data_IF_101350785459
#
_entry.id   IF_101350785459
#
_cell.length_a   1.000
_cell.length_b   1.000
_cell.length_c   1.000
_cell.angle_alpha   90.00
_cell.angle_beta   90.00
_cell.angle_gamma   90.00
#
_symmetry.space_group_name_H-M   'P 1'
#
loop_
_entity.id
_entity.type
_entity.pdbx_description
1 polymer ?
#
# COMPACT_ATOMS: atom_id res chain seq x y z
N UNK A 1 -30.81 -28.90 -21.65
CA UNK A 1 -30.33 -27.80 -21.81
C UNK A 1 -30.13 -27.11 -21.04
N UNK A 2 -29.17 -26.99 -20.26
CA UNK A 2 -28.83 -26.08 -18.56
C UNK A 2 -27.28 -24.94 -18.84
N UNK A 3 -27.86 -24.08 -19.04
CA UNK A 3 -26.67 -22.90 -19.38
C UNK A 3 -26.38 -22.59 -18.05
N UNK A 4 -25.21 -23.01 -17.74
CA UNK A 4 -24.15 -23.08 -16.33
C UNK A 4 -23.89 -21.50 -16.72
N UNK A 5 -24.76 -20.87 -16.05
CA UNK A 5 -23.97 -19.02 -15.85
C UNK A 5 -22.93 -18.99 -14.60
N UNK A 6 -21.53 -18.91 -15.28
CA UNK A 6 -20.30 -18.74 -14.12
C UNK A 6 -20.28 -17.69 -13.60
N UNK A 7 -21.10 -17.50 -12.39
CA UNK A 7 -20.42 -15.77 -11.53
C UNK A 7 -19.47 -15.59 -11.09
N UNK A 8 -18.84 -14.81 -12.46
CA UNK A 8 -17.30 -14.37 -12.06
C UNK A 8 -17.55 -13.48 -10.55
N UNK A 9 -16.95 -14.06 -9.29
CA UNK A 9 -16.97 -13.37 -8.26
C UNK A 9 -15.81 -12.44 -8.36
N UNK A 10 -15.87 -10.99 -8.67
CA UNK A 10 -15.00 -10.18 -8.26
C UNK A 10 -13.85 -11.04 -7.35
N UNK A 11 -12.58 -10.43 -7.66
CA UNK A 11 -11.62 -11.21 -6.41
C UNK A 11 -11.73 -10.51 -4.60
N UNK A 12 -12.78 -9.32 -4.37
CA UNK A 12 -12.77 -9.21 -3.16
C UNK A 12 -13.76 -9.62 -2.71
N UNK A 13 -14.88 -10.40 -2.92
CA UNK A 13 -15.98 -11.46 -2.81
C UNK A 13 -15.31 -12.73 -2.37
N UNK A 14 -14.11 -12.86 -2.40
CA UNK A 14 -13.59 -14.10 -2.02
C UNK A 14 -12.81 -13.98 -0.73
N UNK A 15 -11.74 -12.82 -0.65
CA UNK A 15 -10.97 -12.48 0.31
C UNK A 15 -12.07 -12.02 1.76
N UNK A 16 -13.19 -11.34 1.06
CA UNK A 16 -14.51 -11.32 2.58
C UNK A 16 -15.09 -12.07 2.92
N UNK A 17 -15.08 -13.62 2.18
CA UNK A 17 -15.84 -14.70 3.05
C UNK A 17 -14.92 -15.52 3.54
N UNK A 18 -13.48 -15.83 3.20
CA UNK A 18 -12.41 -16.17 3.99
C UNK A 18 -12.17 -15.44 5.17
N UNK A 19 -12.14 -13.83 5.15
CA UNK A 19 -11.56 -13.63 6.50
C UNK A 19 -13.02 -13.44 7.64
N UNK A 20 -14.24 -13.64 6.51
CA UNK A 20 -15.16 -13.85 7.29
C UNK A 20 -15.16 -15.11 7.99
N UNK A 21 -14.97 -16.41 7.23
CA UNK A 21 -14.97 -17.68 7.83
C UNK A 21 -13.72 -18.06 8.63
N UNK A 22 -12.73 -16.90 8.48
CA UNK A 22 -11.60 -17.05 9.90
C UNK A 22 -11.97 -16.70 10.95
N UNK A 23 -12.81 -15.23 10.72
CA UNK A 23 -12.92 -14.59 11.98
C UNK A 23 -14.14 -14.84 12.92
N UNK A 24 -14.83 -15.72 12.27
CA UNK A 24 -16.25 -16.31 12.61
C UNK A 24 -16.08 -17.68 12.69
N UNK A 25 -15.37 -18.09 12.45
CA UNK A 25 -15.29 -19.87 12.25
C UNK A 25 -13.88 -20.70 13.54
N UNK A 26 -15.52 -20.88 14.62
CA UNK A 26 -14.22 -21.47 15.92
C UNK A 26 -13.29 -22.30 15.68
N UNK A 27 -13.02 -22.75 14.19
CA UNK A 27 -11.90 -24.04 13.66
C UNK A 27 -10.71 -23.54 14.08
N UNK A 28 -10.52 -22.31 13.56
CA UNK A 28 -9.14 -21.73 13.58
C UNK A 28 -8.41 -21.19 15.44
N UNK A 29 -9.45 -21.69 15.93
CA UNK A 29 -9.00 -21.43 17.38
C UNK A 29 -8.35 -22.78 17.90
N UNK A 30 -8.58 -23.89 17.15
CA UNK A 30 -8.16 -25.39 17.68
C UNK A 30 -6.06 -25.48 17.39
N UNK A 31 -5.76 -24.58 16.75
CA UNK A 31 -4.48 -24.49 16.46
C UNK A 31 -3.61 -24.14 17.86
N UNK A 32 -3.36 -25.31 18.93
CA UNK A 32 -2.94 -24.85 19.97
C UNK A 32 -1.71 -23.56 19.77
N UNK A 33 -2.74 -22.53 20.58
CA UNK A 33 -1.39 -21.17 21.20
C UNK A 33 -0.46 -21.57 21.05
N UNK A 34 0.49 -21.68 20.57
CA UNK A 34 2.29 -22.15 20.41
C UNK A 34 2.70 -21.34 21.86
N UNK A 35 3.11 -22.27 23.12
CA UNK A 35 4.01 -21.80 24.31
C UNK A 35 4.57 -20.86 23.27
N UNK A 36 5.10 -19.91 23.91
CA UNK A 36 6.22 -19.23 23.72
C UNK A 36 7.40 -19.58 22.68
N UNK A 37 7.67 -19.62 21.46
CA UNK A 37 8.87 -20.13 20.75
C UNK A 37 8.67 -21.40 20.60
N UNK A 38 7.74 -21.77 19.61
CA UNK A 38 6.98 -23.10 19.24
C UNK A 38 8.24 -23.75 19.45
N UNK A 39 8.47 -25.14 20.57
CA UNK A 39 9.78 -25.54 20.41
C UNK A 39 9.80 -26.89 19.48
N UNK A 40 9.10 -26.88 18.67
CA UNK A 40 8.55 -28.16 17.61
C UNK A 40 8.60 -27.51 16.28
N UNK A 41 8.82 -26.13 16.25
CA UNK A 41 8.42 -25.45 14.61
C UNK A 41 9.68 -26.48 14.10
N UNK A 42 8.99 -26.72 12.67
CA UNK A 42 10.30 -27.26 11.67
C UNK A 42 11.04 -25.92 10.72
N UNK A 43 12.22 -26.08 10.61
CA UNK A 43 13.24 -24.77 10.43
C UNK A 43 13.88 -25.17 9.06
N UNK A 44 13.57 -25.07 7.76
CA UNK A 44 14.00 -25.21 6.57
C UNK A 44 15.49 -23.99 6.20
N UNK A 45 16.22 -23.52 6.64
CA UNK A 45 17.15 -22.82 7.01
C UNK A 45 17.30 -21.43 5.43
N UNK A 46 17.91 -22.52 4.52
CA UNK A 46 17.50 -22.08 3.09
C UNK A 46 17.70 -23.54 1.96
N UNK A 47 16.27 -23.29 1.32
CA UNK A 47 15.93 -24.22 0.39
C UNK A 47 16.84 -23.56 -1.07
N UNK A 48 17.39 -24.51 -1.40
CA UNK A 48 18.33 -24.02 -2.77
C UNK A 48 17.99 -25.36 -3.63
N UNK A 49 17.15 -26.54 -3.19
CA UNK A 49 17.04 -27.66 -4.13
C UNK A 49 15.59 -27.57 -4.23
N UNK A 50 15.38 -27.82 -5.57
CA UNK A 50 14.03 -28.34 -6.26
C UNK A 50 13.01 -29.50 -5.24
N UNK A 51 13.45 -30.15 -4.61
CA UNK A 51 12.53 -31.11 -3.94
C UNK A 51 12.79 -31.15 -2.60
N UNK A 52 13.53 -30.42 -1.78
CA UNK A 52 13.21 -29.61 -0.63
C UNK A 52 12.30 -28.73 -1.04
N UNK A 53 11.78 -27.48 -1.95
CA UNK A 53 10.54 -26.89 -2.13
C UNK A 53 9.48 -27.70 -2.13
N UNK A 54 9.72 -28.62 -3.08
CA UNK A 54 8.22 -28.97 -3.64
C UNK A 54 7.74 -29.72 -2.51
N UNK A 55 8.22 -30.48 -1.72
CA UNK A 55 7.89 -31.16 -0.03
C UNK A 55 7.45 -30.27 0.41
N UNK A 56 8.26 -29.18 0.93
CA UNK A 56 7.55 -28.12 1.65
C UNK A 56 6.02 -27.17 0.80
N UNK A 57 5.88 -27.08 -0.02
CA UNK A 57 4.81 -26.41 -1.22
C UNK A 57 3.70 -27.57 -0.96
N UNK A 58 3.88 -28.56 -1.26
CA UNK A 58 2.85 -29.88 -0.68
C UNK A 58 2.02 -29.76 0.45
N UNK A 59 3.04 -29.61 1.72
CA UNK A 59 2.37 -29.10 2.97
C UNK A 59 1.97 -28.25 3.13
N UNK A 60 2.40 -26.88 2.57
CA UNK A 60 1.57 -25.68 2.75
C UNK A 60 0.54 -25.60 2.31
N UNK A 61 0.20 -26.34 1.26
CA UNK A 61 -1.09 -26.23 0.20
C UNK A 61 -2.33 -26.53 0.70
N UNK A 62 -1.94 -27.33 2.04
CA UNK A 62 -3.31 -27.79 2.66
C UNK A 62 -3.47 -26.75 4.63
N UNK A 63 -2.00 -25.54 4.25
CA UNK A 63 -2.42 -24.93 5.75
C UNK A 63 -3.24 -24.16 5.83
N UNK A 64 -3.93 -23.56 6.48
CA UNK A 64 -5.05 -22.59 6.74
C UNK A 64 -4.59 -21.10 6.51
N UNK A 65 -2.95 -21.07 6.91
CA UNK A 65 -2.40 -19.62 6.33
C UNK A 65 -1.20 -19.88 6.25
N UNK A 66 -0.22 -18.75 5.44
CA UNK A 66 1.21 -18.77 5.03
C UNK A 66 1.50 -17.28 5.90
N UNK A 67 2.46 -17.01 6.71
CA UNK A 67 3.08 -15.86 7.08
C UNK A 67 4.02 -15.71 5.46
N UNK A 68 4.50 -14.61 4.96
CA UNK A 68 5.16 -14.56 3.91
C UNK A 68 6.11 -13.35 4.02
N UNK A 69 7.31 -12.95 3.68
CA UNK A 69 8.11 -12.01 3.73
C UNK A 69 9.29 -12.26 2.73
N UNK A 70 9.71 -10.98 2.38
CA UNK A 70 10.85 -11.02 0.76
C UNK A 70 11.72 -10.35 1.37
N UNK A 71 12.77 -10.30 1.03
CA UNK A 71 14.15 -9.34 1.13
C UNK A 71 14.85 -9.17 -0.86
N UNK A 72 14.59 -7.78 -0.87
CA UNK A 72 15.05 -7.44 -2.36
C UNK A 72 16.06 -6.23 -2.57
N UNK A 73 17.03 -5.93 -3.57
CA UNK A 73 17.02 -5.06 -3.98
C UNK A 73 16.42 -4.27 -5.13
N UNK A 74 16.43 -2.82 -4.77
CA UNK A 74 15.88 -2.02 -5.88
C UNK A 74 16.91 -0.42 -6.27
N UNK A 75 18.04 -0.63 -5.42
CA UNK A 75 19.12 0.64 -5.44
C UNK A 75 19.01 1.21 -7.12
N UNK A 76 19.44 -0.24 -7.95
CA UNK A 76 19.77 -0.10 -9.48
C UNK A 76 19.14 -0.66 -10.50
N UNK A 77 17.93 -1.09 -10.01
CA UNK A 77 17.02 -1.56 -10.64
C UNK A 77 15.67 -0.99 -10.97
N UNK A 78 14.90 -0.70 -12.10
CA UNK A 78 13.53 -0.54 -11.93
C UNK A 78 12.59 -1.57 -11.10
N UNK A 79 12.16 -2.84 -11.77
CA UNK A 79 11.69 -3.49 -10.78
C UNK A 79 12.64 -4.23 -9.72
N UNK A 80 11.84 -4.55 -8.53
CA UNK A 80 12.47 -5.16 -7.34
C UNK A 80 13.31 -6.33 -7.48
N UNK A 81 14.12 -6.61 -7.67
CA UNK A 81 15.44 -7.70 -7.35
C UNK A 81 15.12 -8.66 -6.39
N UNK A 82 14.28 -9.95 -6.65
CA UNK A 82 13.75 -10.63 -5.35
C UNK A 82 15.36 -11.26 -4.68
N UNK A 83 15.71 -11.03 -3.59
CA UNK A 83 17.20 -12.35 -3.25
C UNK A 83 16.66 -13.12 -2.49
N UNK A 84 15.80 -13.34 -1.24
CA UNK A 84 15.06 -14.32 -0.49
C UNK A 84 13.39 -14.01 -0.30
N UNK A 85 12.88 -14.91 -0.26
CA UNK A 85 11.62 -15.51 0.16
C UNK A 85 11.31 -16.13 1.28
N UNK A 86 10.49 -15.46 2.41
CA UNK A 86 10.61 -16.75 3.26
C UNK A 86 9.19 -16.69 3.63
N UNK A 87 8.93 -18.51 4.12
CA UNK A 87 7.56 -18.57 4.21
C UNK A 87 7.51 -19.21 5.59
N UNK A 88 6.30 -19.44 6.25
CA UNK A 88 6.21 -19.85 7.14
C UNK A 88 4.15 -20.10 7.36
N UNK A 89 4.00 -21.44 8.34
CA UNK A 89 3.04 -21.73 8.92
C UNK A 89 3.07 -22.04 10.55
N UNK A 90 2.47 -22.69 11.43
CA UNK A 90 2.55 -22.81 12.97
C UNK A 90 3.26 -23.95 12.76
N UNK A 91 3.83 -24.54 11.80
CA UNK A 91 4.62 -26.15 12.08
C UNK A 91 6.12 -25.98 11.49
N UNK A 92 5.95 -25.22 10.16
CA UNK A 92 7.10 -25.02 9.68
C UNK A 92 7.43 -23.80 9.39
N UNK A 93 8.93 -23.12 8.81
CA UNK A 93 9.35 -22.05 8.23
C UNK A 93 10.43 -22.57 7.17
N UNK A 94 10.88 -21.60 6.37
CA UNK A 94 11.57 -21.67 5.40
C UNK A 94 12.42 -20.85 4.67
N UNK A 95 12.80 -20.16 4.58
CA UNK A 95 13.94 -19.05 3.55
C UNK A 95 14.23 -19.71 2.14
N UNK A 96 14.01 -19.35 1.27
CA UNK A 96 13.81 -19.83 -0.56
C UNK A 96 14.79 -19.26 -1.03
N UNK A 97 16.06 -19.56 -1.96
CA UNK A 97 16.81 -18.87 -2.61
C UNK A 97 16.22 -18.31 -3.82
N UNK A 98 15.78 -17.69 -4.28
CA UNK A 98 15.29 -17.04 -5.55
C UNK A 98 16.18 -17.39 -6.93
N UNK A 99 17.47 -17.52 -6.26
CA UNK A 99 18.90 -17.11 -6.83
C UNK A 99 19.76 -18.74 -7.27
N UNK A 100 18.95 -19.43 -6.47
CA UNK A 100 20.14 -20.95 -6.24
C UNK A 100 19.15 -21.53 -7.83
N UNK A 101 20.89 -22.05 -8.18
CA UNK A 101 20.82 -22.88 -9.36
C UNK A 101 19.87 -23.74 -9.95
N UNK A 102 19.09 -23.32 -11.01
CA UNK A 102 18.23 -24.92 -10.98
C UNK A 102 17.14 -24.81 -10.27
N UNK A 103 16.39 -23.61 -9.27
CA UNK A 103 15.61 -23.89 -8.67
C UNK A 103 14.14 -23.35 -9.43
N UNK A 104 13.44 -24.02 -9.52
CA UNK A 104 12.26 -23.34 -10.54
C UNK A 104 11.33 -22.58 -9.11
N UNK A 105 10.83 -21.56 -9.12
CA UNK A 105 10.36 -20.93 -8.03
C UNK A 105 8.35 -21.08 -8.66
N UNK A 106 8.23 -21.69 -9.43
CA UNK A 106 6.70 -21.78 -10.05
C UNK A 106 6.04 -22.53 -9.15
N UNK A 107 6.10 -23.87 -8.21
CA UNK A 107 5.36 -24.31 -7.14
C UNK A 107 4.77 -23.13 -6.20
N UNK A 108 6.08 -22.42 -5.88
CA UNK A 108 5.64 -21.36 -4.59
C UNK A 108 4.80 -20.45 -4.97
N UNK A 109 4.84 -19.70 -6.41
CA UNK A 109 4.16 -18.66 -6.61
C UNK A 109 2.88 -19.12 -6.89
N UNK A 110 2.74 -20.24 -7.55
CA UNK A 110 1.15 -20.53 -7.54
C UNK A 110 0.81 -20.98 -6.54
N UNK A 111 1.34 -21.33 -5.07
CA UNK A 111 0.63 -21.21 -4.03
C UNK A 111 0.44 -20.06 -3.39
N UNK A 112 0.97 -19.10 -3.80
CA UNK A 112 0.58 -17.89 -3.35
C UNK A 112 -0.40 -17.25 -4.33
N UNK A 113 -0.64 -17.47 -5.39
CA UNK A 113 -1.73 -16.36 -6.63
C UNK A 113 -2.88 -17.44 -6.73
N UNK A 114 -2.41 -18.90 -6.88
CA UNK A 114 -3.52 -19.71 -7.59
C UNK A 114 -4.78 -20.46 -6.12
N UNK A 115 -3.62 -20.46 -5.05
CA UNK A 115 -4.42 -21.71 -3.85
C UNK A 115 -5.16 -20.66 -3.38
N UNK A 116 -6.61 -20.62 -3.16
CA UNK A 116 -7.79 -19.36 -2.37
C UNK A 116 -8.14 -20.19 -1.27
N UNK A 117 -7.40 -21.32 -0.72
CA UNK A 117 -7.94 -21.71 0.21
C UNK A 117 -6.85 -21.56 1.40
N UNK A 118 -5.49 -21.01 1.31
CA UNK A 118 -4.67 -20.66 1.51
C UNK A 118 -4.56 -19.14 2.26
N UNK A 119 -4.95 -18.87 3.28
CA UNK A 119 -4.06 -17.33 3.77
C UNK A 119 -3.07 -17.06 3.48
N UNK A 120 -2.95 -15.70 2.78
CA UNK A 120 -1.11 -15.27 2.75
C UNK A 120 -1.55 -14.14 3.33
N UNK A 121 -0.17 -14.06 4.43
CA UNK A 121 -0.13 -12.89 5.59
C UNK A 121 0.95 -12.28 5.71
N UNK A 122 1.07 -10.86 5.49
CA UNK A 122 1.85 -9.90 5.62
C UNK A 122 2.05 -9.08 6.48
N UNK A 123 3.10 -8.26 6.60
CA UNK A 123 3.09 -7.25 7.79
C UNK A 123 3.68 -6.17 6.92
N UNK A 124 2.72 -5.14 6.52
CA UNK A 124 2.91 -3.81 5.61
C UNK A 124 3.45 -4.44 4.12
N UNK A 125 2.88 -5.05 4.12
CA UNK A 125 3.16 -6.15 3.10
C UNK A 125 3.27 -5.75 1.23
N UNK A 126 3.18 -4.28 1.15
CA UNK A 126 2.76 -3.25 -0.22
C UNK A 126 3.62 -3.73 -1.23
N UNK A 127 5.26 -3.87 -0.36
CA UNK A 127 6.41 -4.09 -1.53
C UNK A 127 6.32 -5.53 -2.07
N UNK A 128 6.24 -6.54 -1.42
CA UNK A 128 5.69 -8.06 -1.30
C UNK A 128 4.65 -8.39 -2.24
N UNK A 129 3.75 -7.52 -2.30
CA UNK A 129 2.81 -7.44 -3.31
C UNK A 129 3.19 -7.41 -4.42
N UNK A 130 3.82 -6.32 -4.46
CA UNK A 130 4.58 -5.54 -5.97
C UNK A 130 5.14 -6.60 -6.58
N UNK A 131 6.06 -7.23 -5.74
CA UNK A 131 7.23 -8.22 -5.84
C UNK A 131 6.46 -9.53 -6.58
N UNK A 132 5.71 -10.13 -6.12
CA UNK A 132 4.51 -10.91 -6.51
C UNK A 132 4.16 -10.64 -7.34
N UNK A 133 3.17 -9.69 -7.59
CA UNK A 133 2.68 -9.28 -8.94
C UNK A 133 3.26 -9.23 -10.26
N UNK A 134 4.29 -8.67 -10.01
CA UNK A 134 5.64 -8.19 -10.77
C UNK A 134 5.82 -9.68 -11.65
N UNK A 135 6.09 -10.87 -10.79
CA UNK A 135 7.00 -11.61 -11.33
C UNK A 135 5.58 -12.83 -11.65
N UNK A 136 4.35 -12.59 -11.34
CA UNK A 136 3.25 -13.53 -11.76
C UNK A 136 1.80 -13.01 -12.47
N UNK A 137 1.92 -11.18 -12.66
CA UNK A 137 1.26 -10.85 -12.91
C UNK A 137 -0.17 -11.08 -12.26
N UNK A 138 -0.66 -11.56 -10.73
CA UNK A 138 -1.43 -11.98 -10.37
C UNK A 138 -1.29 -11.45 -8.72
N UNK A 139 -2.63 -11.29 -7.88
CA UNK A 139 -2.05 -10.70 -6.19
C UNK A 139 -2.44 -12.10 -5.69
N UNK A 140 -1.79 -12.41 -4.66
CA UNK A 140 -1.79 -13.27 -3.44
C UNK A 140 -2.93 -13.43 -2.66
N UNK A 141 -3.94 -13.75 -3.45
CA UNK A 141 -5.50 -13.48 -2.52
C UNK A 141 -5.91 -14.85 -1.81
N UNK A 142 -6.85 -14.97 -1.05
CA UNK A 142 -6.81 -14.03 0.06
C UNK A 142 -5.61 -13.58 0.86
N UNK A 143 -5.75 -12.39 1.01
CA UNK A 143 -4.82 -11.63 2.07
C UNK A 143 -4.75 -11.30 2.91
N UNK A 144 -4.27 -11.01 3.98
CA UNK A 144 -4.02 -10.49 5.64
C UNK A 144 -3.14 -9.61 5.70
N UNK A 145 -3.50 -8.60 6.06
CA UNK A 145 -1.81 -7.49 6.21
C UNK A 145 -2.10 -7.30 8.07
N UNK A 146 -0.66 -7.77 9.08
CA UNK A 146 -1.08 -7.44 10.27
C UNK A 146 -0.98 -6.05 10.71
N UNK A 147 0.02 -5.20 10.14
CA UNK A 147 -0.09 -3.62 10.32
C UNK A 147 -1.95 -2.98 9.94
N UNK A 148 -2.48 -3.45 9.14
CA UNK A 148 -3.70 -2.82 8.89
C UNK A 148 -4.67 -3.58 9.96
N UNK A 149 -4.52 -5.04 10.93
CA UNK A 149 -5.23 -5.25 11.91
C UNK A 149 -4.70 -4.49 12.94
N UNK A 150 -3.60 -4.12 13.31
CA UNK A 150 -2.82 -3.38 13.89
C UNK A 150 -3.40 -2.35 14.57
N UNK A 151 -3.98 -1.20 12.94
CA UNK A 151 -4.25 -0.10 13.38
C UNK A 151 -6.11 -0.42 13.77
N UNK A 152 -6.15 -1.35 13.78
CA UNK A 152 -7.99 -1.43 14.23
C UNK A 152 -7.73 -1.77 15.58
N UNK A 153 -6.94 -2.38 16.04
CA UNK A 153 -6.17 -2.83 17.23
C UNK A 153 -6.11 -1.55 18.54
N UNK A 154 -5.44 -0.29 17.86
CA UNK A 154 -4.82 0.56 18.48
C UNK A 154 -3.44 1.12 18.46
N UNK A 155 -2.85 -0.31 18.24
CA UNK A 155 -1.23 -0.33 18.36
C UNK A 155 -0.76 0.84 17.13
N UNK A 156 -1.55 1.59 16.78
CA UNK A 156 -0.97 3.09 16.23
C UNK A 156 -1.37 3.18 14.45
N UNK A 157 -0.63 4.00 14.18
CA UNK A 157 -1.14 4.15 12.24
C UNK A 157 -0.25 3.43 11.48
N UNK A 158 0.78 3.38 12.07
CA UNK A 158 1.84 2.60 10.96
C UNK A 158 2.80 2.13 11.69
N UNK A 159 2.23 1.11 12.78
CA UNK A 159 3.28 0.22 13.68
C UNK A 159 4.44 -0.71 12.91
N UNK A 160 5.99 -0.33 13.19
CA UNK A 160 6.76 -1.48 12.49
C UNK A 160 6.83 -2.94 12.92
N UNK A 161 6.65 -3.92 12.18
CA UNK A 161 6.83 -5.29 12.49
C UNK A 161 7.99 -5.47 14.04
N UNK A 162 8.63 -4.83 14.21
CA UNK A 162 9.18 -5.24 15.52
C UNK A 162 8.94 -4.58 16.95
N UNK A 163 8.33 -3.66 16.48
CA UNK A 163 7.64 -2.99 17.80
C UNK A 163 5.95 -3.69 17.80
N UNK A 164 5.60 -4.07 16.72
CA UNK A 164 4.34 -5.14 16.82
C UNK A 164 4.46 -6.87 17.52
N UNK A 165 5.76 -6.88 17.48
CA UNK A 165 6.45 -8.44 17.77
C UNK A 165 6.61 -8.17 19.23
N UNK A 166 6.81 -7.07 19.51
CA UNK A 166 7.48 -6.50 21.24
C UNK A 166 6.37 -6.53 21.94
N UNK A 167 5.57 -5.18 21.43
CA UNK A 167 4.23 -5.28 22.13
C UNK A 167 3.11 -6.40 22.42
N UNK A 168 3.29 -7.48 21.16
CA UNK A 168 2.29 -8.52 21.24
C UNK A 168 2.73 -9.75 21.58
N UNK A 169 4.18 -10.07 21.40
CA UNK A 169 5.14 -11.45 22.13
C UNK A 169 6.04 -10.76 22.94
N UNK A 170 5.95 -9.67 23.23
CA UNK A 170 7.46 -9.38 24.12
C UNK A 170 8.97 -10.00 23.80
N UNK A 171 8.59 -10.17 22.24
CA UNK A 171 10.00 -10.61 22.16
C UNK A 171 10.78 -9.35 21.10
N UNK A 172 11.85 -8.75 21.55
CA UNK A 172 12.60 -7.76 21.00
C UNK A 172 13.86 -8.25 19.35
N UNK A 173 13.35 -7.84 18.25
CA UNK A 173 13.96 -8.27 17.32
C UNK A 173 15.05 -7.95 16.79
N UNK A 174 16.16 -8.51 16.77
CA UNK A 174 17.58 -7.59 16.36
C UNK A 174 17.46 -7.29 14.41
N UNK A 175 18.03 -5.99 14.04
CA UNK A 175 17.29 -5.02 13.34
C UNK A 175 18.87 -5.06 12.39
N UNK A 176 19.87 -6.13 12.63
CA UNK A 176 21.03 -5.60 12.09
C UNK A 176 21.26 -6.23 10.70
N UNK A 177 20.50 -7.01 10.10
CA UNK A 177 20.59 -7.38 9.01
C UNK A 177 19.80 -6.91 7.77
N UNK A 178 18.67 -6.00 8.64
CA UNK A 178 17.47 -5.47 7.50
C UNK A 178 18.04 -4.58 6.31
N UNK A 179 19.41 -3.48 6.61
CA UNK A 179 20.29 -2.88 5.09
C UNK A 179 21.40 -3.50 4.46
N UNK A 180 21.16 -4.91 4.54
CA UNK A 180 22.57 -5.73 4.31
C UNK A 180 22.55 -5.93 2.81
N UNK A 181 23.26 -5.90 1.96
CA UNK A 181 23.13 -6.86 0.50
C UNK A 181 22.58 -7.95 0.26
N UNK A 182 21.66 -7.61 0.22
CA UNK A 182 20.80 -9.08 -0.01
C UNK A 182 20.88 -10.25 -0.94
N UNK A 183 21.44 -9.34 -2.54
CA UNK A 183 21.97 -9.52 -3.40
C UNK A 183 23.74 -10.73 -3.17
N UNK A 184 24.26 -10.55 -2.78
CA UNK A 184 25.54 -11.20 -2.70
C UNK A 184 25.09 -12.68 -1.82
N UNK A 185 25.74 -13.28 -2.67
CA UNK A 185 26.37 -14.69 -2.42
C UNK A 185 27.32 -15.47 -1.69
N UNK A 186 27.53 -16.57 -0.88
CA UNK A 186 26.43 -17.09 -0.24
C UNK A 186 26.13 -15.67 0.88
N UNK A 187 24.27 -16.39 1.27
CA UNK A 187 24.30 -15.26 2.33
C UNK A 187 25.03 -15.80 3.86
N UNK A 188 24.65 -14.94 4.38
CA UNK A 188 25.46 -15.26 6.02
C UNK A 188 24.38 -16.15 6.90
N UNK A 189 24.75 -16.22 8.10
CA UNK A 189 24.08 -16.78 9.10
C UNK A 189 23.03 -15.63 9.97
N UNK A 190 23.53 -14.79 9.88
CA UNK A 190 22.90 -13.60 10.25
C UNK A 190 21.54 -12.89 9.60
N UNK A 191 21.88 -13.51 8.27
CA UNK A 191 20.93 -12.92 7.22
C UNK A 191 20.05 -13.58 7.16
N UNK A 192 19.95 -15.20 7.21
CA UNK A 192 19.26 -16.65 7.63
C UNK A 192 18.19 -16.06 8.52
N UNK A 193 18.79 -16.16 10.06
CA UNK A 193 18.42 -15.96 11.12
C UNK A 193 17.53 -14.78 10.74
N UNK A 194 17.75 -13.84 10.61
CA UNK A 194 16.74 -12.40 10.55
C UNK A 194 15.71 -13.14 9.84
N UNK A 195 16.13 -13.42 8.35
CA UNK A 195 15.03 -13.84 7.76
C UNK A 195 13.62 -14.82 7.90
N UNK A 196 14.54 -15.91 8.60
CA UNK A 196 13.51 -16.49 9.44
C UNK A 196 12.61 -16.04 10.38
N UNK A 197 13.20 -15.18 11.42
CA UNK A 197 12.53 -14.84 12.43
C UNK A 197 11.62 -13.38 12.02
N UNK A 198 11.47 -13.36 11.46
CA UNK A 198 10.77 -12.44 10.74
C UNK A 198 9.33 -13.03 10.47
N UNK A 199 9.12 -14.18 9.78
CA UNK A 199 7.91 -15.50 8.77
C UNK A 199 7.68 -16.12 10.70
N UNK A 200 8.61 -16.70 11.07
CA UNK A 200 8.37 -17.54 12.41
C UNK A 200 7.48 -16.43 13.44
N UNK A 201 7.83 -15.69 13.63
CA UNK A 201 6.93 -14.08 14.57
C UNK A 201 5.80 -14.10 13.79
N UNK A 202 5.51 -13.72 12.13
CA UNK A 202 4.65 -13.23 11.66
C UNK A 202 3.33 -14.35 12.02
N UNK A 203 3.77 -15.78 11.74
CA UNK A 203 3.55 -17.46 12.17
C UNK A 203 2.56 -17.15 13.44
N UNK A 204 3.85 -16.47 14.45
CA UNK A 204 2.97 -17.06 15.64
C UNK A 204 2.00 -15.19 15.88
N UNK A 205 2.64 -14.16 15.57
CA UNK A 205 1.52 -13.55 15.85
C UNK A 205 -0.21 -12.93 15.10
N UNK A 206 -0.47 -13.56 14.03
CA UNK A 206 -1.06 -13.58 13.31
C UNK A 206 -2.50 -14.38 13.81
N UNK A 207 -2.31 -15.38 14.67
CA UNK A 207 -3.39 -16.17 15.30
C UNK A 207 -3.94 -15.23 16.43
N UNK A 208 -3.24 -14.80 17.44
CA UNK A 208 -3.10 -13.33 18.23
C UNK A 208 -4.07 -11.92 17.77
N UNK A 209 -3.72 -11.47 16.51
CA UNK A 209 -4.32 -10.66 16.29
C UNK A 209 -5.66 -10.85 16.01
N UNK A 210 -5.83 -12.33 15.21
CA UNK A 210 -7.52 -12.52 14.91
C UNK A 210 -8.49 -12.80 16.35
N UNK A 211 -7.84 -13.62 17.36
CA UNK A 211 -8.12 -13.28 18.22
C UNK A 211 -8.96 -12.32 19.32
N UNK A 212 -7.88 -11.16 18.99
CA UNK A 212 -8.06 -9.60 19.42
C UNK A 212 -9.14 -9.02 18.54
N UNK A 213 -8.82 -9.16 17.22
CA UNK A 213 -10.29 -8.63 16.53
C UNK A 213 -11.36 -9.45 16.18
N UNK A 214 -11.68 -10.82 16.94
CA UNK A 214 -13.09 -11.55 17.31
C UNK A 214 -13.57 -10.78 18.23
N UNK A 215 -12.98 -10.47 19.35
CA UNK A 215 -13.39 -10.15 20.86
C UNK A 215 -13.82 -8.65 20.53
N UNK A 216 -12.90 -8.02 20.06
CA UNK A 216 -13.45 -6.32 19.72
C UNK A 216 -14.61 -6.63 18.38
N UNK A 217 -14.92 -7.16 17.76
CA UNK A 217 -16.21 -7.26 16.74
C UNK A 217 -15.41 -6.40 15.55
N UNK A 218 -14.39 -6.00 14.80
CA UNK A 218 -13.46 -5.68 14.59
C UNK A 218 -13.27 -5.62 13.27
N UNK A 219 -13.60 -6.96 13.04
CA UNK A 219 -12.97 -7.98 11.72
C UNK A 219 -13.36 -7.67 10.43
N UNK A 220 -14.91 -7.18 10.39
CA UNK A 220 -15.12 -6.32 9.03
C UNK A 220 -14.59 -4.83 8.57
N UNK A 221 -13.98 -4.21 9.86
CA UNK A 221 -13.88 -2.93 9.65
C UNK A 221 -12.28 -3.08 8.86
N UNK A 222 -11.65 -4.34 8.33
CA UNK A 222 -10.08 -4.57 7.62
C UNK A 222 -10.86 -4.25 6.21
N UNK A 223 -11.92 -5.10 5.78
CA UNK A 223 -12.10 -5.74 4.52
C UNK A 223 -12.16 -4.62 3.42
N UNK A 224 -12.35 -3.55 3.66
CA UNK A 224 -12.29 -2.40 2.59
C UNK A 224 -10.82 -2.37 2.23
N UNK A 225 -9.32 -2.30 3.53
CA UNK A 225 -8.74 -1.98 3.40
C UNK A 225 -7.71 -2.94 2.74
N UNK A 226 -8.41 -3.89 3.40
CA UNK A 226 -7.58 -5.67 2.54
C UNK A 226 -7.84 -5.80 0.98
N UNK A 227 -9.21 -5.00 0.43
CA UNK A 227 -9.28 -5.29 -1.11
C UNK A 227 -8.74 -4.49 -1.71
N UNK A 228 -8.48 -2.94 -0.47
CA UNK A 228 -7.78 -2.28 -1.59
C UNK A 228 -6.14 -2.57 -1.70
N UNK A 229 -5.79 -3.18 -1.04
CA UNK A 229 -4.36 -3.41 -0.71
C UNK A 229 -3.94 -4.63 -1.94
N UNK A 230 -5.19 -5.52 -2.07
CA UNK A 230 -5.48 -6.86 -3.48
C UNK A 230 -5.59 -5.79 -4.87
N UNK A 231 -5.83 -4.98 -4.69
CA UNK A 231 -6.40 -4.19 -6.08
C UNK A 231 -4.66 -4.45 -6.85
N UNK A 232 -4.78 -4.93 -7.71
CA UNK A 232 -3.81 -4.92 -8.94
C UNK A 232 -3.41 -3.64 -9.19
N UNK A 233 -4.44 -2.36 -9.31
CA UNK A 233 -4.20 -1.06 -10.65
C UNK A 233 -3.18 -0.42 -9.19
N UNK A 234 -3.10 -0.56 -7.92
CA UNK A 234 -2.13 -0.26 -7.27
C UNK A 234 -0.95 -0.22 -7.60
N UNK A 235 -0.52 -1.55 -8.27
CA UNK A 235 0.85 -1.98 -8.89
C UNK A 235 0.77 -1.31 -10.85
N UNK A 236 -0.60 -1.92 -10.91
CA UNK A 236 -0.50 -1.58 -12.52
C UNK A 236 -0.29 0.26 -13.10
N UNK A 237 0.83 0.51 -13.18
CA UNK A 237 0.77 1.76 -13.68
C UNK A 237 1.41 2.47 -15.10
N UNK A 238 -0.02 2.62 -15.84
CA UNK A 238 0.21 2.72 -17.21
C UNK A 238 1.50 3.80 -17.59
N UNK A 239 2.55 3.69 -18.49
CA UNK A 239 2.91 4.79 -18.91
C UNK A 239 2.65 5.82 -18.76
N UNK A 240 1.96 5.91 -20.24
CA UNK A 240 0.68 7.59 -20.58
C UNK A 240 0.21 8.18 -19.12
N UNK A 241 0.70 7.56 -18.11
CA UNK A 241 0.05 8.13 -16.55
C UNK A 241 1.27 8.57 -15.38
N UNK A 242 2.81 8.19 -16.18
CA UNK A 242 3.74 8.75 -15.52
C UNK A 242 4.31 9.86 -15.16
N UNK A 243 3.50 10.70 -15.89
CA UNK A 243 3.77 11.89 -15.78
C UNK A 243 3.12 12.68 -14.68
N UNK A 244 1.91 12.02 -14.07
CA UNK A 244 0.94 12.37 -12.96
C UNK A 244 1.73 12.23 -11.71
N UNK A 245 3.06 11.51 -11.52
CA UNK A 245 3.65 11.67 -10.38
C UNK A 245 4.90 12.86 -10.05
N UNK A 246 5.14 13.52 -11.64
CA UNK A 246 5.93 14.76 -11.32
C UNK A 246 5.14 15.80 -11.40
N UNK A 247 6.46 16.53 -10.58
CA UNK A 247 6.05 18.12 -10.39
C UNK A 247 5.79 19.18 -11.78
N UNK A 248 5.03 19.31 -11.94
CA UNK A 248 4.20 19.88 -13.26
C UNK A 248 5.03 21.34 -13.00
N UNK A 249 5.53 21.62 -14.44
CA UNK A 249 6.46 23.08 -15.09
C UNK A 249 5.64 24.12 -14.81
N UNK A 250 4.56 24.04 -15.89
CA UNK A 250 3.84 24.96 -16.14
C UNK A 250 1.69 24.18 -16.24
N UNK A 251 0.55 24.35 -16.26
CA UNK A 251 -0.41 24.83 -16.85
C UNK A 251 -1.11 24.93 -18.13
N UNK A 252 0.69 24.97 -19.41
CA UNK A 252 0.52 24.95 -21.01
C UNK A 252 -0.08 23.71 -21.31
N UNK A 253 -1.32 23.67 -22.03
CA UNK A 253 -1.97 22.50 -22.04
C UNK A 253 -0.36 21.58 -23.11
N UNK A 254 -0.05 22.43 -24.11
CA UNK A 254 0.74 21.85 -24.93
C UNK A 254 2.32 21.49 -24.04
N UNK A 255 2.75 22.00 -23.05
CA UNK A 255 3.54 21.61 -22.65
C UNK A 255 3.74 20.38 -21.59
N UNK A 256 1.92 20.34 -20.84
CA UNK A 256 1.49 19.11 -20.57
C UNK A 256 1.47 17.83 -21.21
N UNK A 257 1.24 18.28 -22.53
CA UNK A 257 1.13 16.82 -23.36
C UNK A 257 3.19 16.61 -23.90
N UNK A 258 3.86 17.37 -23.68
CA UNK A 258 5.14 16.73 -24.04
C UNK A 258 5.44 16.19 -22.76
N UNK A 259 5.23 16.65 -21.68
CA UNK A 259 5.78 15.96 -20.29
C UNK A 259 5.09 14.77 -20.47
N UNK A 260 3.84 15.18 -20.68
CA UNK A 260 3.22 12.98 -20.92
C UNK A 260 4.18 12.32 -21.59
N UNK A 261 3.80 12.93 -22.72
CA UNK A 261 4.56 11.82 -23.52
C UNK A 261 6.14 11.36 -23.17
N UNK A 262 6.93 12.36 -22.85
CA UNK A 262 8.56 12.54 -22.63
C UNK A 262 8.15 11.59 -20.98
N UNK A 263 7.28 11.97 -20.12
CA UNK A 263 7.20 10.61 -19.46
C UNK A 263 7.03 9.54 -20.01
N UNK A 264 6.00 9.53 -20.20
CA UNK A 264 5.48 7.89 -21.10
C UNK A 264 7.16 7.23 -21.54
N UNK A 265 7.32 7.49 -22.38
CA UNK A 265 8.48 7.16 -23.09
C UNK A 265 9.90 6.54 -22.04
N UNK A 266 9.99 7.55 -20.79
CA UNK A 266 11.13 7.23 -19.93
C UNK A 266 10.33 6.09 -18.76
N UNK A 267 9.21 5.79 -18.93
CA UNK A 267 8.67 4.87 -18.44
C UNK A 267 8.97 3.69 -18.80
N UNK A 268 8.53 3.75 -20.47
CA UNK A 268 8.84 2.41 -21.00
C UNK A 268 10.33 2.40 -21.33
N UNK A 269 11.13 3.20 -21.52
CA UNK A 269 12.36 2.63 -21.46
C UNK A 269 13.48 2.12 -20.01
N UNK A 270 12.61 2.73 -18.58
CA UNK A 270 13.16 2.25 -17.40
C UNK A 270 12.48 0.85 -17.37
N UNK A 271 11.45 0.48 -17.65
CA UNK A 271 10.80 -0.70 -17.56
C UNK A 271 12.02 -1.38 -18.62
N UNK A 272 12.08 -0.96 -19.83
CA UNK A 272 12.38 -2.34 -20.71
C UNK A 272 14.22 -2.16 -20.63
N UNK A 273 14.69 -1.74 -19.55
CA UNK A 273 16.51 -1.83 -19.38
C UNK A 273 15.90 -2.00 -18.18
N UNK A 274 15.28 -2.23 -17.36
CA UNK A 274 15.09 -2.34 -16.08
C UNK A 274 16.23 -1.42 -15.21
N UNK A 275 16.03 -0.42 -15.25
CA UNK A 275 16.84 0.93 -14.87
C UNK A 275 15.95 2.05 -14.14
N UNK A 276 16.41 2.11 -13.21
CA UNK A 276 15.85 3.45 -12.63
C UNK A 276 15.46 4.54 -13.31
N UNK A 277 14.37 5.03 -13.31
CA UNK A 277 13.81 6.31 -14.21
C UNK A 277 14.80 7.52 -14.03
N UNK A 278 15.51 7.93 -12.65
CA UNK A 278 16.47 8.98 -12.97
C UNK A 278 17.75 8.50 -13.29
N UNK A 279 17.68 7.30 -13.86
CA UNK A 279 19.15 6.84 -14.95
C UNK A 279 18.97 6.93 -16.30
N UNK A 280 17.37 6.61 -16.52
CA UNK A 280 17.35 7.00 -17.97
C UNK A 280 17.46 8.65 -17.82
N UNK A 281 16.50 9.46 -17.23
CA UNK A 281 16.50 11.29 -17.42
C UNK A 281 16.22 11.81 -16.21
N UNK A 282 16.32 12.37 -15.43
CA UNK A 282 15.76 12.79 -14.33
C UNK A 282 14.88 13.74 -14.84
N UNK A 283 14.24 13.67 -13.43
CA UNK A 283 12.60 14.54 -13.35
C UNK A 283 12.89 16.07 -14.04
N UNK A 284 13.88 17.00 -13.35
CA UNK A 284 13.77 18.51 -13.73
C UNK A 284 14.62 18.54 -15.35
N UNK A 285 14.87 17.31 -15.89
CA UNK A 285 15.36 17.65 -16.99
C UNK A 285 14.14 17.18 -18.13
N UNK A 286 13.17 16.11 -17.85
CA UNK A 286 12.28 15.77 -18.55
C UNK A 286 11.18 17.18 -18.53
N UNK A 287 10.93 18.04 -17.41
CA UNK A 287 10.12 19.30 -17.20
C UNK A 287 11.18 20.21 -18.34
N UNK A 288 12.38 20.55 -18.43
CA UNK A 288 13.01 21.83 -18.98
C UNK A 288 12.92 21.15 -20.30
N UNK A 289 12.42 19.87 -21.21
CA UNK A 289 12.53 19.60 -22.31
C UNK A 289 11.01 19.58 -22.87
N UNK A 290 10.01 19.31 -21.72
CA UNK A 290 8.54 19.67 -22.18
C UNK A 290 8.03 20.89 -22.62
N UNK A 291 9.16 21.89 -21.69
CA UNK A 291 8.91 24.01 -21.14
C UNK A 291 10.14 23.80 -22.54
N UNK A 292 10.78 23.47 -23.28
CA UNK A 292 11.84 23.80 -23.72
C UNK A 292 12.37 22.52 -25.15
N UNK A 293 11.38 22.46 -25.77
CA UNK A 293 11.53 21.21 -26.89
C UNK A 293 12.90 21.62 -27.57
N UNK A 294 13.83 20.47 -27.75
CA UNK A 294 14.90 21.20 -29.21
C UNK A 294 14.18 20.44 -30.53
N UNK A 295 14.82 21.36 -31.25
CA UNK A 295 14.22 21.04 -32.66
C UNK A 295 14.77 20.38 -33.33
N UNK A 296 15.95 19.55 -33.27
CA UNK A 296 16.67 18.24 -33.57
C UNK A 296 17.54 17.08 -32.82
N UNK A 297 17.39 16.20 -33.17
CA UNK A 297 18.22 15.06 -32.27
C UNK A 297 19.52 15.63 -31.54
N UNK A 298 20.25 16.25 -32.71
CA UNK A 298 21.33 17.21 -32.42
C UNK A 298 22.04 18.25 -31.41
N UNK A 299 20.37 18.59 -31.04
CA UNK A 299 20.50 20.05 -29.93
C UNK A 299 20.20 19.15 -28.48
N UNK A 300 19.95 17.77 -28.46
CA UNK A 300 20.31 17.16 -27.26
C UNK A 300 21.47 16.90 -26.78
N UNK A 301 22.70 17.17 -27.15
CA UNK A 301 23.67 16.89 -26.79
C UNK A 301 24.00 18.39 -26.34
N UNK A 302 23.15 19.77 -26.34
CA UNK A 302 23.16 20.97 -25.55
C UNK A 302 21.77 21.26 -24.34
N UNK A 303 21.30 19.81 -24.03
CA UNK A 303 20.68 20.27 -22.95
C UNK A 303 21.09 19.50 -21.59
N UNK A 304 21.23 19.99 -20.68
CA UNK A 304 21.89 19.81 -19.45
C UNK A 304 21.05 18.62 -18.45
N UNK A 305 21.91 17.87 -18.09
CA UNK A 305 22.17 16.12 -17.75
C UNK A 305 21.03 15.28 -19.22
N UNK A 306 21.54 15.56 -20.09
CA UNK A 306 21.91 14.45 -21.02
C UNK A 306 22.84 13.97 -21.52
N UNK A 307 22.84 12.69 -21.38
CA UNK A 307 24.25 12.04 -22.50
C UNK A 307 24.82 12.87 -24.36
N UNK A 308 25.79 13.16 -23.86
CA UNK A 308 26.16 14.04 -25.35
C UNK A 308 26.21 12.84 -26.83
N UNK A 309 25.84 11.11 -26.03
CA UNK A 309 25.53 10.34 -27.49
C UNK A 309 23.87 10.38 -27.37
N UNK A 310 23.39 11.03 -26.99
CA UNK A 310 21.87 11.14 -27.14
C UNK A 310 21.52 12.05 -28.22
N UNK A 311 22.51 12.87 -28.59
CA UNK A 311 22.35 13.35 -30.27
C UNK A 311 22.16 12.38 -31.71
N UNK A 312 22.86 11.44 -31.39
CA UNK A 312 23.29 10.61 -32.39
C UNK A 312 22.52 9.06 -32.34
N UNK A 313 22.14 8.72 -31.03
CA UNK A 313 21.94 7.21 -30.50
C UNK A 313 20.35 6.98 -30.83
N UNK A 314 19.99 5.75 -30.79
CA UNK A 314 18.81 5.44 -30.43
C UNK A 314 17.52 5.92 -29.75
N UNK A 315 18.19 6.12 -28.41
CA UNK A 315 17.64 6.36 -27.29
C UNK A 315 16.52 8.15 -27.66
N UNK A 316 17.82 8.85 -27.49
CA UNK A 316 17.37 10.14 -28.47
C UNK A 316 16.52 10.22 -29.68
N UNK A 317 17.05 9.29 -30.55
CA UNK A 317 15.87 9.08 -31.81
C UNK A 317 14.30 8.99 -31.52
N UNK A 318 14.14 7.65 -29.84
CA UNK A 318 13.03 7.57 -29.67
C UNK A 318 12.46 8.62 -28.84
N UNK A 319 12.78 9.56 -28.05
CA UNK A 319 12.92 10.36 -27.44
C UNK A 319 12.04 11.79 -28.46
N UNK A 320 12.85 12.06 -29.14
CA UNK A 320 12.36 13.19 -30.49
C UNK A 320 10.89 12.61 -31.28
N UNK A 321 11.26 11.28 -31.69
CA UNK A 321 9.80 10.27 -32.08
C UNK A 321 8.51 10.94 -30.55
N UNK A 322 8.91 10.75 -29.43
CA UNK A 322 7.94 10.84 -28.25
C UNK A 322 7.57 12.11 -28.54
N UNK A 323 8.10 13.25 -28.49
CA UNK A 323 8.42 14.83 -28.67
C UNK A 323 7.66 14.85 -29.94
N UNK A 324 7.96 14.82 -30.64
CA UNK A 324 6.82 14.97 -31.83
C UNK A 324 5.57 14.32 -32.02
N UNK A 325 5.56 13.53 -31.55
CA UNK A 325 3.91 12.99 -31.61
C UNK A 325 3.26 13.16 -29.89
N UNK A 326 3.57 14.76 -29.44
CA UNK A 326 2.88 15.27 -28.30
C UNK A 326 2.14 16.06 -29.12
N UNK A 327 0.71 15.88 -28.27
CA UNK A 327 -0.35 16.43 -28.32
C UNK A 327 -0.77 17.63 -26.82
N UNK A 328 -1.36 18.61 -27.44
CA UNK A 328 -1.28 19.67 -26.56
C UNK A 328 -2.71 18.40 -25.36
N UNK A 329 -2.48 18.50 -23.79
CA UNK A 329 -3.56 17.58 -23.12
C UNK A 329 -4.93 18.60 -23.36
N UNK A 330 -6.07 17.59 -23.54
CA UNK A 330 -7.64 17.66 -23.12
C UNK A 330 -7.90 18.69 -22.42
N UNK A 331 -9.29 19.64 -21.92
CA UNK A 331 -9.67 20.35 -21.19
C UNK A 331 -9.92 19.19 -19.85
N UNK A 332 -10.26 18.53 -19.87
CA UNK A 332 -10.70 17.15 -19.17
C UNK A 332 -9.64 16.77 -18.55
N UNK A 333 -8.74 16.52 -19.30
CA UNK A 333 -7.38 15.65 -18.29
C UNK A 333 -6.08 16.23 -17.88
N UNK A 334 -6.53 17.82 -17.82
CA UNK A 334 -5.90 19.08 -17.50
C UNK A 334 -5.64 18.45 -16.01
N UNK A 335 -4.92 19.31 -15.52
CA UNK A 335 -4.88 19.13 -13.78
C UNK A 335 -5.16 20.00 -13.11
N UNK A 336 -6.96 20.09 -13.24
CA UNK A 336 -7.87 20.89 -12.42
C UNK A 336 -8.14 20.70 -11.36
N UNK A 337 -7.93 21.91 -10.38
CA UNK A 337 -8.34 21.69 -9.05
C UNK A 337 -9.57 20.30 -9.00
N UNK A 338 -9.73 19.46 -8.69
CA UNK A 338 -10.64 18.71 -9.09
C UNK A 338 -11.92 19.19 -8.64
N UNK A 339 -13.13 19.34 -9.52
CA UNK A 339 -14.06 19.99 -9.15
C UNK A 339 -14.96 19.25 -8.28
N UNK A 340 -14.76 17.85 -8.05
CA UNK A 340 -14.79 17.25 -6.72
C UNK A 340 -14.62 17.60 -5.68
N UNK A 341 -13.47 18.71 -5.80
CA UNK A 341 -12.63 18.96 -4.45
C UNK A 341 -12.90 20.39 -4.46
N UNK A 342 -13.89 21.02 -4.24
CA UNK A 342 -13.18 22.94 -3.98
C UNK A 342 -12.06 22.78 -3.09
N UNK A 343 -11.47 23.96 -3.88
CA UNK A 343 -10.04 24.08 -3.12
C UNK A 343 -10.68 24.87 -1.60
N UNK A 344 -10.32 24.20 -0.64
CA UNK A 344 -10.66 25.02 1.09
C UNK A 344 -10.55 26.21 0.85
N UNK A 345 -11.74 26.87 1.56
CA UNK A 345 -11.53 28.24 1.66
C UNK A 345 -10.58 28.74 3.10
N UNK A 346 -10.59 29.88 3.30
CA UNK A 346 -9.81 30.38 4.88
C UNK A 346 -10.68 29.55 5.66
N UNK A 347 -11.50 29.89 5.67
CA UNK A 347 -13.09 29.42 7.00
C UNK A 347 -12.58 27.91 6.81
N UNK A 348 -12.80 26.80 5.53
CA UNK A 348 -12.64 25.36 5.03
C UNK A 348 -11.49 25.01 5.57
N UNK A 349 -10.40 25.72 5.60
CA UNK A 349 -8.81 25.08 6.36
C UNK A 349 -9.14 24.86 8.35
N UNK A 350 -9.74 25.93 8.49
CA UNK A 350 -10.22 25.52 9.68
C UNK A 350 -10.86 25.13 10.12
N UNK A 351 -11.70 24.54 9.76
CA UNK A 351 -13.20 23.71 9.71
C UNK A 351 -12.37 22.31 9.51
N UNK A 352 -11.46 21.75 8.55
CA UNK A 352 -10.75 20.85 8.40
C UNK A 352 -9.47 20.63 9.38
N UNK A 353 -9.38 21.64 10.21
CA UNK A 353 -8.38 21.01 11.22
C UNK A 353 -8.88 21.05 12.95
N UNK A 354 -10.21 21.87 13.06
CA UNK A 354 -11.13 20.95 13.76
C UNK A 354 -11.75 19.60 13.58
N UNK A 355 -12.01 19.13 11.97
CA UNK A 355 -12.61 17.64 11.92
C UNK A 355 -11.24 16.85 12.62
N UNK A 356 -9.74 17.48 12.38
CA UNK A 356 -8.95 16.68 12.53
C UNK A 356 -8.37 16.39 14.28
N UNK A 357 -8.70 17.51 14.84
CA UNK A 357 -9.28 17.45 16.24
C UNK A 357 -9.83 16.51 16.66
N UNK A 358 -11.20 16.57 16.06
CA UNK A 358 -12.25 15.47 16.42
C UNK A 358 -12.03 14.31 15.78
N UNK A 359 -11.10 13.71 14.87
CA UNK A 359 -10.58 13.02 14.98
C UNK A 359 -9.80 12.09 15.10
N UNK A 360 -8.65 12.79 15.96
CA UNK A 360 -7.49 12.51 17.04
C UNK A 360 -8.53 12.32 18.41
N UNK A 361 -9.59 12.74 18.66
CA UNK A 361 -10.62 12.56 19.70
C UNK A 361 -10.83 10.86 19.70
N UNK A 362 -11.80 11.06 18.73
CA UNK A 362 -12.43 9.87 18.06
C UNK A 362 -11.43 8.62 18.00
N UNK A 363 -10.87 8.54 17.22
CA UNK A 363 -9.28 7.44 17.71
C UNK A 363 -8.86 6.64 18.71
N UNK A 364 -8.94 8.20 19.80
CA UNK A 364 -8.20 8.02 21.53
C UNK A 364 -8.87 7.30 21.98
N UNK A 365 -10.34 7.73 22.06
CA UNK A 365 -11.86 6.86 22.91
C UNK A 365 -12.00 5.49 22.06
N UNK A 366 -11.93 5.34 21.05
CA UNK A 366 -12.13 4.21 19.87
C UNK A 366 -11.27 2.80 20.16
N UNK A 367 -9.87 4.06 20.61
CA UNK A 367 -8.74 3.06 20.68
C UNK A 367 -8.48 2.55 18.93
N UNK A 368 -8.41 3.69 18.42
CA UNK A 368 -8.25 2.55 16.73
C UNK A 368 -7.74 4.16 15.65
N UNK A 369 -6.45 3.65 14.76
CA UNK A 369 -5.76 4.15 14.26
C UNK A 369 -6.48 5.43 13.62
N UNK A 370 -6.13 6.78 13.62
CA UNK A 370 -6.64 7.85 13.35
C UNK A 370 -7.18 7.63 11.55
N UNK A 371 -5.52 7.02 10.90
CA UNK A 371 -5.56 6.53 9.47
C UNK A 371 -6.81 6.10 8.79
N UNK A 372 -7.01 4.85 9.76
CA UNK A 372 -8.03 3.71 9.16
C UNK A 372 -9.37 4.75 9.38
N UNK A 373 -9.91 5.27 9.97
CA UNK A 373 -11.03 5.80 10.30
C UNK A 373 -11.43 6.76 9.54
N UNK A 374 -10.23 7.69 9.46
CA UNK A 374 -10.76 9.02 8.05
C UNK A 374 -9.14 9.42 7.57
N UNK A 375 -8.91 9.37 6.34
CA UNK A 375 -8.12 10.00 5.58
C UNK A 375 -8.10 11.64 5.66
N UNK A 376 -7.25 12.57 5.63
CA UNK A 376 -6.74 14.08 5.19
C UNK A 376 -7.88 14.08 3.78
N UNK A 377 -7.70 13.60 3.00
CA UNK A 377 -8.51 13.88 1.90
C UNK A 377 -10.32 13.86 2.02
N UNK A 378 -10.57 13.34 2.60
CA UNK A 378 -11.87 12.81 3.46
C UNK A 378 -12.53 14.18 4.14
N UNK A 379 -11.44 14.30 5.39
CA UNK A 379 -11.19 15.62 5.81
C UNK A 379 -11.59 16.93 5.24
N UNK A 380 -11.01 17.17 4.48
CA UNK A 380 -11.12 18.33 3.57
C UNK A 380 -12.00 18.51 2.81
N UNK A 381 -12.55 17.06 1.72
CA UNK A 381 -13.75 17.48 1.11
C UNK A 381 -15.17 17.55 1.74
N UNK A 382 -14.91 17.11 3.33
CA UNK A 382 -15.99 17.24 3.87
C UNK A 382 -16.13 18.73 4.50
N UNK A 383 -15.19 19.79 4.72
CA UNK A 383 -14.52 20.88 4.99
C UNK A 383 -15.38 21.47 3.83
N UNK A 384 -15.13 20.95 2.40
CA UNK A 384 -15.44 22.23 1.69
C UNK A 384 -16.92 21.76 1.29
N UNK A 385 -17.72 21.04 1.95
CA UNK A 385 -18.56 20.98 1.95
C UNK A 385 -19.66 19.51 0.55
N UNK A 386 -18.45 18.80 0.57
CA UNK A 386 -18.90 17.14 0.30
C UNK A 386 -19.82 16.39 1.45
N UNK A 387 -20.95 16.03 1.06
CA UNK A 387 -21.83 15.47 1.81
C UNK A 387 -22.16 13.96 1.56
N UNK A 388 -21.61 13.47 0.48
CA UNK A 388 -21.54 12.25 -0.22
C UNK A 388 -20.98 11.45 -0.87
N UNK A 389 -20.52 10.36 -1.11
CA UNK A 389 -19.40 9.49 -1.69
C UNK A 389 -18.56 9.59 -0.61
N UNK A 390 -18.40 9.81 0.50
CA UNK A 390 -17.01 9.74 1.05
C UNK A 390 -17.00 8.78 2.02
N UNK A 391 -16.03 7.91 2.36
CA UNK A 391 -15.74 6.58 3.21
C UNK A 391 -16.23 7.34 4.34
N UNK A 392 -15.49 7.72 4.87
CA UNK A 392 -16.47 8.40 6.47
C UNK A 392 -17.90 8.83 6.53
N UNK A 393 -18.62 8.65 5.80
CA UNK A 393 -20.16 8.67 5.96
C UNK A 393 -21.13 7.34 5.31
N UNK A 394 -20.35 6.11 5.88
CA UNK A 394 -20.87 5.23 5.40
C UNK A 394 -20.07 3.75 6.41
N UNK A 395 -20.86 2.89 6.65
CA UNK A 395 -20.59 1.76 7.38
C UNK A 395 -19.82 1.88 9.15
N UNK A 396 -19.12 1.34 9.37
CA UNK A 396 -18.96 1.47 10.79
C UNK A 396 -17.80 2.76 11.09
N UNK A 397 -17.46 3.58 10.34
CA UNK A 397 -16.51 4.50 10.06
C UNK A 397 -17.69 5.99 9.89
N UNK A 398 -18.80 5.85 10.19
CA UNK A 398 -19.80 6.80 9.99
C UNK A 398 -20.19 6.81 11.44
N UNK A 399 -20.50 5.72 11.94
CA UNK A 399 -20.87 5.10 13.20
C UNK A 399 -19.49 5.76 14.40
N UNK A 400 -18.13 5.31 14.14
CA UNK A 400 -16.80 5.54 14.77
C UNK A 400 -16.79 7.49 14.93
N UNK A 401 -17.22 8.27 13.61
CA UNK A 401 -16.71 9.50 13.60
C UNK A 401 -17.76 10.44 12.46
N UNK A 402 -18.20 9.55 11.71
CA UNK A 402 -18.77 10.46 10.74
C UNK A 402 -19.80 11.36 10.83
N UNK A 403 -20.92 10.67 11.66
CA UNK A 403 -22.11 10.89 12.30
C UNK A 403 -21.53 12.70 13.16
N UNK A 404 -21.08 12.34 14.26
CA UNK A 404 -20.23 13.88 14.72
C UNK A 404 -19.38 14.68 13.66
N UNK A 405 -18.80 13.92 12.70
CA UNK A 405 -17.86 14.59 11.62
C UNK A 405 -19.24 16.04 10.98
N UNK A 406 -20.13 15.46 10.34
CA UNK A 406 -21.56 15.96 9.78
C UNK A 406 -21.95 17.03 11.14
N UNK A 407 -22.44 16.54 12.14
CA UNK A 407 -22.92 17.48 13.40
C UNK A 407 -21.85 18.94 13.31
N UNK A 408 -20.38 18.87 13.66
CA UNK A 408 -19.45 19.20 13.55
C UNK A 408 -19.59 20.66 12.31
N UNK A 409 -19.85 19.84 11.20
CA UNK A 409 -19.86 21.27 9.91
C UNK A 409 -21.37 21.90 9.37
N UNK A 410 -22.11 21.03 10.30
CA UNK A 410 -23.27 21.85 10.54
C UNK A 410 -23.95 22.65 11.58
N UNK A 411 -22.80 22.82 12.28
CA UNK A 411 -23.18 23.41 14.12
C UNK A 411 -23.39 22.74 14.96
N UNK A 412 -23.79 21.63 14.78
CA UNK A 412 -24.63 20.77 15.59
C UNK A 412 -23.43 20.70 17.17
N UNK A 413 -22.14 20.54 16.59
CA UNK A 413 -21.37 19.81 17.44
C UNK A 413 -20.45 21.33 17.61
N UNK A 414 -20.16 21.89 19.37
CA UNK A 414 -19.04 22.66 19.19
C UNK A 414 -18.07 22.03 20.24
N UNK A 415 -17.03 22.62 20.20
CA UNK A 415 -15.84 22.41 21.25
C UNK A 415 -15.92 23.55 22.46
N UNK A 416 -15.40 23.12 23.72
CA UNK A 416 -15.40 23.82 24.93
C UNK A 416 -14.26 23.72 25.54
N UNK A 417 -13.85 24.25 26.43
CA UNK A 417 -12.92 24.21 27.66
C UNK A 417 -13.22 24.33 28.62
N UNK A 418 -13.74 23.44 29.35
CA UNK A 418 -14.10 23.45 31.16
C UNK A 418 -12.80 22.78 31.84
N UNK A 419 -12.54 23.68 33.00
CA UNK A 419 -11.48 23.45 33.49
C UNK A 419 -10.08 22.59 33.17
N UNK A 420 -9.47 23.68 32.20
CA UNK A 420 -8.61 22.76 31.30
C UNK A 420 -8.80 21.67 30.19
N UNK A 421 -9.82 21.11 30.64
CA UNK A 421 -10.26 19.69 29.76
C UNK A 421 -11.27 19.91 28.27
N UNK A 422 -10.57 19.10 27.56
CA UNK A 422 -11.83 20.12 26.08
C UNK A 422 -12.79 18.90 25.91
N UNK A 423 -14.19 19.50 26.07
CA UNK A 423 -15.01 19.03 26.51
C UNK A 423 -15.96 19.57 24.61
N UNK A 424 -16.99 18.17 24.11
CA UNK A 424 -17.85 18.28 23.05
C UNK A 424 -18.88 18.42 23.22
N UNK A 425 -19.96 18.97 22.75
CA UNK A 425 -21.93 19.56 23.42
C UNK A 425 -21.89 19.62 22.02
N UNK A 426 -23.19 19.09 22.11
CA UNK A 426 -24.56 19.11 20.79
C UNK A 426 -25.19 20.37 21.70
N UNK A 427 -25.11 21.31 20.33
CA UNK A 427 -26.32 21.95 20.76
C UNK A 427 -27.52 21.90 19.86
N UNK A 428 -28.61 22.14 20.38
CA UNK A 428 -29.99 21.86 20.56
C UNK A 428 -30.13 22.92 18.67
N UNK A 429 -29.70 23.86 18.08
CA UNK A 429 -29.64 24.84 17.14
C UNK A 429 -28.79 24.85 16.25
N UNK A 430 -28.41 24.78 15.77
CA UNK A 430 -27.05 25.21 14.89
C UNK A 430 -27.04 26.88 15.12
N UNK A 431 -25.76 26.74 15.98
CA UNK A 431 -24.71 28.29 16.63
C UNK A 431 -25.06 29.21 15.25
N UNK A 432 -25.67 29.90 15.39
CA UNK A 432 -26.29 31.27 14.93
C UNK A 432 -25.05 32.24 15.34
N UNK A 433 -23.84 32.05 14.19
CA UNK A 433 -22.59 33.45 14.33
C UNK A 433 -23.58 34.77 13.66
N UNK A 434 -23.57 36.15 14.66
CA UNK A 434 -23.95 37.34 14.51
C UNK A 434 -22.70 37.76 13.79
N UNK A 435 -22.95 37.27 12.46
CA UNK A 435 -22.38 38.56 11.56
C UNK A 435 -22.27 39.65 12.51
N UNK A 436 -21.07 40.00 13.04
CA UNK A 436 -20.18 41.50 13.49
C UNK A 436 -20.50 42.60 12.07
N UNK A 437 -21.43 43.21 12.39
CA UNK A 437 -21.49 44.45 11.35
C UNK A 437 -20.30 45.23 11.59
N UNK A 438 -18.77 44.78 11.18
CA UNK A 438 -18.11 45.70 10.79
C UNK A 438 -18.46 46.50 9.47
N UNK A 439 -19.29 47.60 9.37
CA UNK A 439 -19.56 48.17 7.74
C UNK A 439 -18.97 49.74 9.14
N UNK A 440 -17.51 49.92 8.33
CA UNK A 440 -16.93 51.99 8.18
C UNK A 440 -15.64 51.69 7.61
#
# INVERSE_FOLDING_TARGET
MFKAGGLRLKAGATALIWLRRCILNHHFVKARAPGYGAPDMKIHRLITKQDELDALIARLSTADFVAVDTEFMRENTYWPDLCLLQIADTEEAAAIDPKAEGLDLKPLLDLLVENHDVLKVFHAGGQDLEIIHNLTGKMPVPLFDTQIAAMALGHGEQIGYSNLVESMLGHSLDKGARFTDWSRRPLDKRQIDYAIADVTHLATLFPKLVGKLRKTARGDWLDEEMERLADPSSFAFPPEDAWKRLKLPSRNPLVLGRLRALAGWRESEARGKNLPRGRIVKDDTLNELAAHPPKSQEDLGKVRGLSSGWRSNDIGARMMTALAAAEPLEADVLPTRDPKRPGLTKDGALVSDLLKLLLKIRSKESGVASKLIARSDDLEALAAGVRSGLPILSGWRFEQFGRDALDLVEGRLAFAIDNGRLKMTLTADPVQVEESADSA
#
